data_IF_409287095037
#
_entry.id   IF_409287095037
#
_cell.length_a   1.000
_cell.length_b   1.000
_cell.length_c   1.000
_cell.angle_alpha   90.00
_cell.angle_beta   90.00
_cell.angle_gamma   90.00
#
_symmetry.space_group_name_H-M   'P 1'
#
loop_
_entity.id
_entity.type
_entity.pdbx_description
1 polymer ?
#
# COMPACT_ATOMS: atom_id res chain seq x y z
N UNK A 1 4.29 8.35 -7.54
CA UNK A 1 2.85 8.33 -7.38
C UNK A 1 2.86 8.37 -6.12
N UNK A 2 1.61 8.95 -5.64
CA UNK A 2 1.41 9.48 -4.57
C UNK A 2 -0.22 9.03 -5.17
N UNK A 3 -0.83 9.00 -2.78
CA UNK A 3 -2.42 8.74 -3.06
C UNK A 3 -3.14 10.15 -2.42
N UNK A 4 -3.66 10.89 -3.45
CA UNK A 4 -4.34 11.77 -3.35
C UNK A 4 -5.58 11.58 -2.07
N UNK A 5 -6.13 12.47 -1.39
CA UNK A 5 -7.39 12.27 -0.49
C UNK A 5 -8.07 13.60 -0.64
N UNK A 6 -9.56 12.69 -0.54
CA UNK A 6 -10.42 13.79 -0.63
C UNK A 6 -11.89 12.78 0.14
N UNK A 7 -12.63 13.79 0.85
CA UNK A 7 -13.76 13.05 1.68
C UNK A 7 -15.19 13.73 1.19
N UNK A 8 -16.32 12.96 1.34
CA UNK A 8 -17.54 13.39 1.20
C UNK A 8 -18.72 12.56 1.98
N UNK A 9 -19.69 13.66 1.77
CA UNK A 9 -20.90 12.46 2.83
C UNK A 9 -22.24 12.13 1.85
N UNK A 10 -22.01 12.40 0.63
CA UNK A 10 -23.22 11.93 -0.54
C UNK A 10 -22.29 12.09 -1.95
N UNK A 11 -21.30 11.88 -1.92
CA UNK A 11 -20.35 11.36 -3.53
C UNK A 11 -20.44 12.27 -4.47
N UNK A 12 -21.30 13.73 -4.22
CA UNK A 12 -21.42 14.76 -4.86
C UNK A 12 -20.42 15.72 -4.54
N UNK A 13 -20.43 16.47 -3.59
CA UNK A 13 -19.49 17.35 -3.31
C UNK A 13 -18.42 16.52 -1.94
N UNK A 14 -17.17 17.15 -2.66
CA UNK A 14 -15.77 16.79 -2.14
C UNK A 14 -15.47 17.76 -1.32
N UNK A 15 -14.36 17.21 -0.07
CA UNK A 15 -12.88 18.26 0.02
C UNK A 15 -12.40 17.76 0.47
N UNK A 16 -11.39 18.33 -0.19
CA UNK A 16 -9.67 18.47 -0.16
C UNK A 16 -9.10 18.18 1.38
N UNK A 17 -8.54 17.00 1.26
CA UNK A 17 -7.53 16.63 2.93
C UNK A 17 -6.20 16.44 2.02
N UNK A 18 -5.11 16.84 3.17
CA UNK A 18 -3.62 16.76 2.93
C UNK A 18 -3.62 15.38 2.13
N UNK A 19 -2.54 15.16 1.41
CA UNK A 19 -2.18 14.17 0.90
C UNK A 19 -1.68 12.48 1.98
N UNK A 20 -2.58 11.83 1.47
CA UNK A 20 -2.77 10.73 2.25
C UNK A 20 -1.16 9.96 2.65
N UNK A 21 -0.69 9.40 1.13
CA UNK A 21 0.58 8.87 1.79
C UNK A 21 1.03 9.51 0.30
N UNK A 22 2.56 9.93 0.10
CA UNK A 22 3.28 10.35 -0.62
C UNK A 22 5.24 9.20 -0.72
N UNK A 23 5.86 9.21 -1.36
CA UNK A 23 7.34 8.34 -1.53
C UNK A 23 7.97 9.13 -0.79
N UNK A 24 8.42 8.66 0.20
CA UNK A 24 9.29 9.04 1.23
C UNK A 24 10.18 8.13 1.97
N UNK A 25 9.87 6.62 1.53
CA UNK A 25 10.76 5.68 2.18
C UNK A 25 11.90 4.60 0.97
N UNK A 26 12.64 4.36 1.35
CA UNK A 26 13.72 3.61 0.51
C UNK A 26 12.68 2.64 -0.13
N UNK A 27 11.50 2.43 0.47
CA UNK A 27 11.13 1.32 -0.46
C UNK A 27 9.93 1.59 -1.39
N UNK A 28 9.30 2.38 -1.36
CA UNK A 28 8.29 3.37 -2.55
C UNK A 28 9.05 4.47 -3.20
N UNK A 29 10.42 4.91 -3.28
CA UNK A 29 11.02 5.62 -3.78
C UNK A 29 10.48 6.05 -5.51
N UNK A 30 10.12 5.29 -5.68
CA UNK A 30 9.27 5.03 -7.20
C UNK A 30 7.77 5.68 -7.18
N UNK A 31 7.51 5.12 -5.90
CA UNK A 31 5.73 5.50 -5.64
C UNK A 31 5.10 4.91 -4.80
N UNK A 32 4.11 5.29 -4.41
CA UNK A 32 3.10 4.60 -3.70
C UNK A 32 2.22 4.31 -4.56
N UNK A 33 2.04 3.03 -5.00
CA UNK A 33 0.90 2.15 -5.72
C UNK A 33 -0.34 1.72 -5.33
N UNK A 34 -1.69 1.60 -6.39
CA UNK A 34 -2.85 1.22 -5.75
C UNK A 34 -2.63 0.11 -4.46
N UNK A 35 -3.67 0.05 -4.14
CA UNK A 35 -3.92 -0.40 -2.68
C UNK A 35 -5.25 -0.92 -2.30
N UNK A 36 -5.63 -1.10 -0.77
CA UNK A 36 -6.72 -0.81 -0.36
C UNK A 36 -6.81 -0.27 1.06
N UNK A 37 -7.97 0.30 1.33
CA UNK A 37 -8.31 0.85 3.22
C UNK A 37 -8.98 0.13 3.65
N UNK A 38 -8.88 -0.32 4.76
CA UNK A 38 -9.61 -0.95 5.57
C UNK A 38 -9.95 -0.01 7.47
N UNK A 39 -11.17 0.10 7.86
CA UNK A 39 -10.80 0.83 9.20
C UNK A 39 -11.61 -0.56 10.10
N UNK A 40 -10.35 -0.28 11.03
CA UNK A 40 -10.74 -1.82 12.24
C UNK A 40 -10.61 -0.88 13.50
N UNK A 41 -11.53 -0.57 14.80
CA UNK A 41 -11.61 -0.27 15.68
C UNK A 41 -10.82 1.28 16.17
N UNK A 42 -11.17 2.26 14.90
CA UNK A 42 -11.48 3.88 14.76
C UNK A 42 -10.08 3.68 14.17
N UNK A 43 -9.61 2.87 13.52
CA UNK A 43 -8.00 3.68 12.64
C UNK A 43 -8.28 3.00 11.44
N UNK A 44 -7.66 3.60 10.79
CA UNK A 44 -7.47 2.96 9.13
C UNK A 44 -5.76 2.37 8.82
N UNK A 45 -6.52 1.42 7.96
CA UNK A 45 -5.24 0.74 7.62
C UNK A 45 -4.84 0.34 6.06
N UNK A 46 -4.42 1.53 5.60
CA UNK A 46 -3.99 1.71 4.08
C UNK A 46 -2.61 0.82 3.87
N UNK A 47 -2.84 -0.19 2.89
CA UNK A 47 -2.40 -1.33 2.47
C UNK A 47 -2.39 -0.83 1.06
N UNK A 48 -0.93 -0.70 0.74
CA UNK A 48 -0.45 -0.33 -1.06
C UNK A 48 0.94 -0.96 -1.10
N UNK A 49 1.14 -0.41 -2.30
CA UNK A 49 2.16 -1.32 -3.12
C UNK A 49 3.36 -0.11 -3.17
N UNK A 50 4.57 -0.50 -2.46
CA UNK A 50 5.50 0.42 -2.70
C UNK A 50 6.69 -0.03 -3.62
N UNK A 51 7.22 1.12 -4.30
CA UNK A 51 7.60 1.04 -5.75
C UNK A 51 9.21 1.36 -5.57
N UNK A 52 10.19 0.20 -5.51
CA UNK A 52 11.18 0.47 -5.55
C UNK A 52 12.51 0.37 -6.74
N UNK A 53 13.32 0.64 -7.07
CA UNK A 53 14.50 -0.35 -8.13
C UNK A 53 15.68 -0.62 -7.35
N UNK A 54 16.25 -1.46 -7.81
CA UNK A 54 17.49 -1.90 -7.53
C UNK A 54 17.92 -2.19 -8.66
N UNK A 55 19.62 -2.45 -7.98
CA UNK A 55 20.33 -3.18 -9.27
C UNK A 55 20.50 -5.02 -8.78
N UNK A 56 20.55 -5.64 -9.80
CA UNK A 56 20.55 -7.20 -9.33
C UNK A 56 22.44 -7.42 -9.20
N UNK A 57 22.87 -8.65 -9.47
CA UNK A 57 24.07 -8.88 -9.74
C UNK A 57 24.73 -8.97 -10.91
N UNK A 58 24.17 -8.55 -12.13
CA UNK A 58 24.40 -8.84 -13.58
C UNK A 58 24.82 -7.10 -13.91
N UNK A 59 24.52 -6.19 -12.97
CA UNK A 59 24.24 -4.82 -13.49
C UNK A 59 23.03 -4.53 -13.64
N UNK A 60 22.06 -5.37 -13.96
CA UNK A 60 20.58 -5.01 -14.43
C UNK A 60 19.90 -4.13 -13.37
N UNK A 61 19.46 -2.86 -13.92
CA UNK A 61 18.21 -2.56 -12.58
C UNK A 61 16.76 -3.54 -12.95
N UNK A 62 16.28 -3.43 -11.41
CA UNK A 62 15.28 -4.42 -11.27
C UNK A 62 14.02 -3.55 -10.63
N UNK A 63 12.42 -3.70 -11.23
CA UNK A 63 11.81 -2.73 -10.67
C UNK A 63 11.18 -3.79 -9.50
N UNK A 64 11.05 -3.20 -8.08
CA UNK A 64 10.51 -4.55 -6.91
C UNK A 64 9.59 -3.46 -6.64
N UNK A 65 8.28 -4.52 -6.78
CA UNK A 65 7.08 -4.15 -5.71
C UNK A 65 6.39 -4.82 -4.37
N UNK A 66 6.88 -4.40 -3.52
CA UNK A 66 6.61 -5.08 -2.20
C UNK A 66 5.24 -4.14 -1.53
N UNK A 67 4.53 -5.15 -1.02
CA UNK A 67 3.02 -4.48 -0.14
C UNK A 67 3.51 -4.14 1.14
N UNK A 68 3.46 -2.58 1.94
CA UNK A 68 3.74 -1.48 2.56
C UNK A 68 1.92 -1.47 3.55
N UNK A 69 2.13 -1.15 4.48
CA UNK A 69 1.57 -0.38 5.46
C UNK A 69 1.53 0.87 6.25
N UNK A 70 -0.01 1.87 5.90
CA UNK A 70 0.01 2.94 6.62
C UNK A 70 -1.03 2.69 7.65
N UNK A 71 -0.71 3.50 9.03
CA UNK A 71 -1.90 3.32 9.82
C UNK A 71 -2.38 4.78 9.94
N UNK A 72 -3.46 5.53 9.79
CA UNK A 72 -3.92 6.74 10.08
C UNK A 72 -5.23 6.12 10.93
N UNK A 73 -6.05 8.16 10.97
CA UNK A 73 -7.31 8.35 11.92
C UNK A 73 -8.17 9.00 11.04
N UNK A 74 -7.87 8.68 9.61
CA UNK A 74 -8.99 9.39 8.40
C UNK A 74 -8.13 10.37 8.22
N UNK A 75 -7.32 11.16 8.16
CA UNK A 75 -6.62 12.29 7.95
C UNK A 75 -5.44 12.19 7.63
N UNK A 76 -4.45 11.72 9.04
CA UNK A 76 -3.28 11.51 9.05
C UNK A 76 -2.53 10.25 9.39
N UNK A 77 -1.73 9.92 8.29
CA UNK A 77 -1.06 8.45 8.03
C UNK A 77 0.46 8.30 8.25
N UNK A 78 0.61 7.18 9.06
CA UNK A 78 2.21 7.07 9.52
C UNK A 78 2.21 5.89 8.87
N UNK A 79 3.49 5.33 8.31
CA UNK A 79 3.84 4.44 7.54
C UNK A 79 4.46 3.36 8.55
N UNK A 80 4.27 2.07 8.72
CA UNK A 80 4.42 1.24 10.05
C UNK A 80 6.33 0.49 9.54
N UNK A 81 7.08 0.74 10.87
CA UNK A 81 8.41 0.92 10.86
C UNK A 81 8.80 -0.30 9.83
N UNK A 82 7.74 -1.46 10.01
CA UNK A 82 8.48 -3.09 9.60
C UNK A 82 7.94 -3.04 8.28
N UNK A 83 7.60 -1.95 7.23
CA UNK A 83 7.56 -1.92 5.98
C UNK A 83 8.64 -2.11 5.46
N UNK A 84 9.11 -3.03 3.99
CA UNK A 84 7.63 -3.66 3.51
C UNK A 84 7.16 -5.12 4.61
N UNK A 85 6.06 -4.80 4.52
CA UNK A 85 5.32 -6.16 5.61
C UNK A 85 5.27 -7.24 4.58
N UNK A 86 5.13 -7.35 3.31
CA UNK A 86 5.19 -8.71 2.23
C UNK A 86 6.28 -8.31 1.30
N UNK A 87 6.97 -9.40 0.90
CA UNK A 87 7.87 -8.90 -0.32
C UNK A 87 7.87 -10.00 -1.19
N UNK A 88 7.82 -9.69 -2.54
CA UNK A 88 8.45 -10.07 -3.87
C UNK A 88 9.33 -11.55 -3.66
N UNK A 89 9.85 -11.86 -2.45
CA UNK A 89 11.32 -12.90 -1.84
C UNK A 89 10.62 -13.78 -1.02
N UNK A 90 8.85 -13.71 -1.50
CA UNK A 90 8.38 -14.86 -1.00
C UNK A 90 7.14 -15.30 -1.85
N UNK A 91 7.56 -14.69 -3.31
CA UNK A 91 6.69 -14.82 -4.47
C UNK A 91 7.53 -16.79 -4.66
N UNK A 92 7.06 -17.90 -5.41
CA UNK A 92 7.34 -18.97 -5.56
C UNK A 92 8.80 -18.22 -7.13
N UNK A 93 9.50 -19.69 -7.27
CA UNK A 93 10.78 -19.19 -8.18
C UNK A 93 9.93 -19.09 -9.38
N UNK A 94 10.35 -18.29 -10.46
CA UNK A 94 9.86 -17.75 -11.90
C UNK A 94 8.52 -16.83 -11.66
N UNK A 95 8.36 -16.04 -10.76
CA UNK A 95 7.01 -15.34 -10.76
C UNK A 95 8.32 -13.80 -10.76
N UNK A 96 6.85 -12.71 -11.21
CA UNK A 96 7.29 -11.77 -11.90
C UNK A 96 7.31 -10.44 -10.39
N UNK A 97 8.82 -9.93 -9.65
CA UNK A 97 8.81 -9.22 -8.92
C UNK A 97 8.43 -7.70 -8.90
N UNK A 98 7.77 -7.58 -10.61
CA UNK A 98 7.32 -6.20 -11.17
C UNK A 98 6.26 -6.45 -11.35
N UNK A 99 5.67 -7.38 -11.13
CA UNK A 99 4.02 -7.74 -11.33
C UNK A 99 3.46 -8.37 -9.94
N UNK A 100 4.03 -8.00 -8.83
CA UNK A 100 3.57 -7.76 -7.47
C UNK A 100 2.82 -6.87 -6.50
N UNK A 101 1.68 -6.62 -7.04
CA UNK A 101 1.04 -5.47 -6.64
C UNK A 101 -0.54 -5.25 -6.37
N UNK A 102 -1.33 -4.20 -5.83
CA UNK A 102 -2.72 -3.98 -6.26
C UNK A 102 -3.15 -4.83 -4.50
N UNK A 103 -2.65 -4.81 -3.93
CA UNK A 103 -3.08 -5.71 -2.45
C UNK A 103 -4.61 -5.52 -2.11
N UNK A 104 -5.50 -6.23 -2.27
CA UNK A 104 -7.40 -6.10 -2.01
C UNK A 104 -7.02 -6.96 -0.91
N UNK A 105 -7.68 -6.64 0.00
CA UNK A 105 -8.43 -6.62 1.20
C UNK A 105 -9.84 -7.52 1.11
N UNK A 106 -10.13 -8.65 1.33
CA UNK A 106 -11.57 -8.87 1.33
C UNK A 106 -11.44 -9.60 3.12
N UNK A 107 -12.55 -8.64 3.29
CA UNK A 107 -13.71 -9.50 4.86
C UNK A 107 -14.51 -10.12 4.17
N UNK A 108 -14.62 -12.00 4.76
CA UNK A 108 -15.30 -12.79 4.19
C UNK A 108 -16.15 -12.60 6.08
N UNK A 109 -17.42 -12.80 5.56
CA UNK A 109 -18.18 -13.26 7.04
C UNK A 109 -17.60 -14.42 7.19
N UNK A 110 -17.31 -14.75 8.40
CA UNK A 110 -16.84 -16.58 8.89
C UNK A 110 -18.60 -16.93 8.37
N UNK A 111 -18.83 -17.79 7.90
CA UNK A 111 -20.54 -18.29 8.24
C UNK A 111 -20.52 -19.09 9.30
N UNK A 112 -21.42 -19.03 10.51
CA UNK A 112 -21.48 -19.90 11.03
C UNK A 112 -20.59 -19.76 12.47
N UNK A 113 -20.07 -18.30 13.00
CA UNK A 113 -19.90 -18.08 14.58
C UNK A 113 -20.79 -17.18 15.17
N UNK A 114 -21.84 -16.68 15.30
CA UNK A 114 -23.29 -16.38 16.32
C UNK A 114 -22.72 -16.26 17.54
#
# INVERSE_FOLDING_TARGET
MHWGHQVTEDMVVWKDLPVALAPDQWYDQEGCFSGSAVEHEGKHYLIYTGVRKQENSSGQIEVVQDQCLAVGDGVDYKKVKTNPVLTGNLLPDGFSREHFRDPKKLIEPILGLD
#
